data_IF_557371763999
#
_entry.id   IF_557371763999
#
_cell.length_a   1.000
_cell.length_b   1.000
_cell.length_c   1.000
_cell.angle_alpha   90.00
_cell.angle_beta   90.00
_cell.angle_gamma   90.00
#
_symmetry.space_group_name_H-M   'P 1'
#
loop_
_entity.id
_entity.type
_entity.pdbx_description
1 polymer ?
#
# COMPACT_ATOMS: atom_id res chain seq x y z
N UNK A 1 -58.22 38.79 -15.78
CA UNK A 1 -57.60 38.72 -14.08
C UNK A 1 -57.57 37.32 -13.59
N UNK A 2 -56.75 36.12 -13.42
CA UNK A 2 -57.48 34.96 -12.74
C UNK A 2 -56.56 34.61 -12.22
N UNK A 3 -57.15 33.89 -10.88
CA UNK A 3 -56.52 33.26 -9.92
C UNK A 3 -55.69 32.25 -9.69
N UNK A 4 -54.90 31.58 -11.03
CA UNK A 4 -53.34 30.96 -11.38
C UNK A 4 -51.89 31.69 -10.83
N UNK A 5 -51.97 32.72 -9.81
CA UNK A 5 -50.93 33.12 -9.22
C UNK A 5 -50.07 32.68 -7.71
N UNK A 6 -51.27 32.22 -7.10
CA UNK A 6 -51.29 32.02 -5.53
C UNK A 6 -51.60 30.64 -5.38
N UNK A 7 -51.13 29.81 -6.46
CA UNK A 7 -51.26 28.14 -6.41
C UNK A 7 -49.24 27.61 -6.67
N UNK A 8 -48.95 28.71 -7.45
CA UNK A 8 -47.53 28.93 -7.79
C UNK A 8 -46.26 29.45 -6.67
N UNK A 9 -46.65 29.97 -5.96
CA UNK A 9 -45.59 30.22 -4.80
C UNK A 9 -46.23 29.51 -3.02
N UNK A 10 -46.74 28.24 -3.52
CA UNK A 10 -46.32 27.69 -2.16
C UNK A 10 -46.05 26.01 -2.66
N UNK A 11 -45.66 25.71 -4.06
CA UNK A 11 -45.57 24.69 -4.71
C UNK A 11 -44.19 24.62 -4.56
N UNK A 12 -43.70 26.42 -4.62
CA UNK A 12 -42.06 26.27 -4.85
C UNK A 12 -41.19 26.52 -3.56
N UNK A 13 -42.39 26.82 -1.82
CA UNK A 13 -41.35 26.45 -1.42
C UNK A 13 -41.82 25.17 -0.65
N UNK A 14 -42.07 24.50 -0.94
CA UNK A 14 -42.61 23.23 -0.52
C UNK A 14 -41.29 22.05 -1.00
N UNK A 15 -41.09 22.46 -1.95
CA UNK A 15 -39.65 21.62 -2.93
C UNK A 15 -38.44 22.59 -2.51
N UNK A 16 -38.24 23.25 -1.79
CA UNK A 16 -36.95 23.76 -1.29
C UNK A 16 -36.82 23.14 0.25
N UNK A 17 -37.20 21.97 0.71
CA UNK A 17 -36.73 21.37 2.07
C UNK A 17 -35.91 20.10 2.11
N UNK A 18 -35.92 19.83 0.61
CA UNK A 18 -35.48 17.85 0.69
C UNK A 18 -34.12 18.18 -0.48
N UNK A 19 -33.31 19.11 -0.37
CA UNK A 19 -32.16 18.60 -0.78
C UNK A 19 -31.32 19.26 0.46
N UNK A 20 -31.08 18.47 1.96
CA UNK A 20 -30.26 18.16 2.35
C UNK A 20 -29.02 18.10 1.46
N UNK A 21 -27.84 18.88 1.80
CA UNK A 21 -26.52 18.41 0.88
C UNK A 21 -25.96 17.00 1.96
N UNK A 22 -26.33 16.12 1.02
CA UNK A 22 -26.00 14.39 1.50
C UNK A 22 -24.66 14.24 2.17
N UNK A 23 -24.79 14.64 3.54
CA UNK A 23 -23.35 14.43 4.31
C UNK A 23 -22.21 14.00 3.25
N UNK A 24 -21.49 15.28 2.94
CA UNK A 24 -20.18 15.24 2.94
C UNK A 24 -19.34 15.65 4.52
N UNK A 25 -19.57 14.76 5.49
CA UNK A 25 -19.14 15.28 6.96
C UNK A 25 -18.48 13.57 7.28
N UNK A 26 -18.08 12.68 6.63
CA UNK A 26 -18.01 11.35 7.33
C UNK A 26 -16.58 11.19 7.74
N UNK A 27 -15.41 11.72 7.19
CA UNK A 27 -14.18 11.63 7.45
C UNK A 27 -13.58 13.18 7.96
N UNK A 28 -14.17 14.30 8.08
CA UNK A 28 -13.90 15.88 8.28
C UNK A 28 -13.23 15.94 9.41
N UNK A 29 -13.71 15.38 10.94
CA UNK A 29 -12.96 15.53 11.78
C UNK A 29 -11.67 14.93 11.91
N UNK A 30 -11.11 13.43 11.05
CA UNK A 30 -10.46 13.31 11.16
C UNK A 30 -9.13 13.63 9.90
N UNK A 31 -9.43 14.50 9.29
CA UNK A 31 -8.97 14.99 8.21
C UNK A 31 -8.19 16.43 8.98
N UNK A 32 -9.27 17.26 10.03
CA UNK A 32 -8.98 17.58 10.42
C UNK A 32 -7.64 17.88 11.61
N UNK A 33 -7.14 16.28 11.57
CA UNK A 33 -5.90 16.41 12.28
C UNK A 33 -4.80 15.79 11.61
N UNK A 34 -5.31 15.03 10.31
CA UNK A 34 -3.76 15.19 9.46
C UNK A 34 -2.86 16.48 9.18
N UNK A 35 -1.41 15.72 9.40
CA UNK A 35 -0.56 17.12 9.28
C UNK A 35 -0.36 17.55 7.90
N UNK A 36 0.22 18.72 8.03
CA UNK A 36 0.26 19.71 6.47
C UNK A 36 0.93 19.06 5.74
N UNK A 37 2.44 17.94 6.20
CA UNK A 37 3.42 17.93 5.36
C UNK A 37 3.52 16.17 4.54
N UNK A 38 1.97 16.09 4.75
CA UNK A 38 1.39 14.68 4.50
C UNK A 38 0.88 14.50 2.79
N UNK A 39 2.02 13.40 1.92
CA UNK A 39 1.74 13.68 0.79
C UNK A 39 1.47 12.07 0.32
N UNK A 40 0.79 11.16 1.17
CA UNK A 40 0.36 10.17 1.20
C UNK A 40 -0.82 10.23 1.93
N UNK A 41 -2.39 10.05 1.58
CA UNK A 41 -3.20 9.75 2.78
C UNK A 41 -4.11 8.70 2.22
N UNK A 42 -4.44 7.78 2.88
CA UNK A 42 -5.25 6.40 3.05
C UNK A 42 -6.65 6.33 3.91
N UNK A 43 -7.92 6.32 2.71
CA UNK A 43 -9.08 6.52 4.33
C UNK A 43 -9.76 5.57 3.47
N UNK A 44 -10.06 4.95 4.60
CA UNK A 44 -11.21 3.64 4.51
C UNK A 44 -12.08 3.82 5.22
N UNK A 45 -13.54 3.28 4.78
CA UNK A 45 -14.20 2.98 5.24
C UNK A 45 -14.83 1.99 5.48
N UNK A 46 -14.40 1.68 7.05
CA UNK A 46 -14.93 -0.10 7.23
C UNK A 46 -16.12 0.00 7.55
N UNK A 47 -16.86 0.02 7.86
CA UNK A 47 -18.34 -0.43 7.82
C UNK A 47 -18.90 -0.41 6.72
N UNK A 48 -18.79 0.72 5.40
CA UNK A 48 -19.26 0.20 4.62
C UNK A 48 -18.51 -1.00 3.39
N UNK A 49 -17.17 -0.96 3.54
CA UNK A 49 -16.50 -2.31 3.77
C UNK A 49 -16.89 -3.62 3.24
N UNK A 50 -17.03 -3.92 5.18
CA UNK A 50 -17.17 -5.12 5.77
C UNK A 50 -19.35 -5.24 5.56
N UNK A 51 -20.15 -4.27 5.21
CA UNK A 51 -21.48 -4.74 5.02
C UNK A 51 -21.48 -4.82 3.49
N UNK A 52 -20.52 -4.58 2.38
CA UNK A 52 -20.63 -4.78 0.96
C UNK A 52 -20.87 -6.42 0.61
N UNK A 53 -21.23 -6.33 -0.31
CA UNK A 53 -21.92 -8.03 -0.72
C UNK A 53 -20.98 -8.89 -0.86
N UNK A 54 -19.70 -8.63 -1.74
CA UNK A 54 -18.50 -9.12 -1.48
C UNK A 54 -18.23 -9.97 -0.26
N UNK A 55 -17.94 -8.47 0.75
CA UNK A 55 -17.37 -9.06 2.11
C UNK A 55 -18.33 -10.22 2.95
N UNK A 56 -19.42 -9.75 2.55
CA UNK A 56 -20.70 -10.59 3.28
C UNK A 56 -20.46 -11.91 2.69
N UNK A 57 -20.69 -12.16 1.26
CA UNK A 57 -20.18 -13.64 1.02
C UNK A 57 -18.97 -14.25 0.80
N UNK A 58 -17.93 -13.72 1.14
CA UNK A 58 -16.61 -14.10 1.48
C UNK A 58 -16.52 -14.16 3.16
N UNK A 59 -17.22 -13.68 3.85
CA UNK A 59 -17.14 -14.29 5.26
C UNK A 59 -16.08 -12.86 5.80
N UNK A 60 -15.47 -11.85 5.21
CA UNK A 60 -14.42 -10.86 6.22
C UNK A 60 -14.57 -10.86 7.27
N UNK A 61 -15.50 -10.51 7.83
CA UNK A 61 -16.32 -9.97 9.27
C UNK A 61 -15.58 -11.75 10.32
N UNK A 62 -15.95 -12.85 10.30
CA UNK A 62 -15.67 -13.88 10.47
C UNK A 62 -14.06 -14.01 10.44
N UNK A 63 -13.43 -14.21 9.16
CA UNK A 63 -12.34 -13.79 8.93
C UNK A 63 -11.75 -13.50 9.75
N UNK A 64 -11.76 -12.06 9.99
CA UNK A 64 -10.98 -10.99 10.89
C UNK A 64 -11.07 -11.04 12.04
N UNK A 65 -11.95 -11.32 12.72
CA UNK A 65 -11.83 -12.34 14.03
C UNK A 65 -11.90 -13.53 14.37
N UNK A 66 -10.93 -14.23 13.39
CA UNK A 66 -10.31 -15.62 13.82
C UNK A 66 -8.87 -15.29 13.44
N UNK A 67 -8.25 -14.63 13.23
CA UNK A 67 -7.03 -14.09 12.57
C UNK A 67 -6.61 -15.14 11.15
N UNK A 68 -7.72 -15.38 10.71
CA UNK A 68 -7.31 -16.08 9.62
C UNK A 68 -7.56 -15.88 8.57
N UNK A 69 -6.14 -15.53 7.53
CA UNK A 69 -6.10 -15.00 6.36
C UNK A 69 -5.69 -13.79 5.95
N UNK A 70 -5.11 -12.86 4.85
CA UNK A 70 -5.14 -11.30 4.67
C UNK A 70 -6.60 -11.11 4.40
N UNK A 71 -7.13 -10.01 4.92
CA UNK A 71 -8.21 -9.62 4.11
C UNK A 71 -7.40 -7.81 3.45
N UNK A 72 -8.68 -7.43 2.70
CA UNK A 72 -8.06 -6.44 1.87
C UNK A 72 -8.21 -5.13 2.72
N UNK A 73 -8.48 -5.56 4.03
CA UNK A 73 -7.71 -4.41 5.20
C UNK A 73 -7.62 -4.88 6.61
N UNK A 74 -6.61 -5.16 7.22
CA UNK A 74 -6.22 -5.13 8.69
C UNK A 74 -6.98 -4.08 9.36
N UNK A 75 -7.71 -4.09 10.18
CA UNK A 75 -8.22 -2.85 11.17
C UNK A 75 -8.65 -4.27 11.98
N UNK A 76 -8.17 -3.14 13.46
CA UNK A 76 -9.30 -3.51 14.50
C UNK A 76 -10.40 -3.63 14.07
N UNK A 77 -10.84 -5.06 15.47
CA UNK A 77 -12.35 -5.56 15.55
C UNK A 77 -13.43 -4.05 15.86
N UNK A 78 -14.42 -3.51 15.20
CA UNK A 78 -15.23 -2.89 15.87
C UNK A 78 -14.60 -1.67 15.17
N UNK A 79 -13.31 -1.15 14.63
CA UNK A 79 -12.91 0.32 13.98
C UNK A 79 -14.09 0.25 12.42
N UNK A 80 -14.72 1.41 12.82
CA UNK A 80 -15.81 1.80 11.69
C UNK A 80 -14.78 2.75 10.56
N UNK A 81 -13.73 3.74 10.70
CA UNK A 81 -12.91 4.21 9.83
C UNK A 81 -11.96 4.26 10.04
N UNK A 82 -10.84 4.42 8.86
CA UNK A 82 -9.52 4.89 9.07
C UNK A 82 -9.18 5.81 8.39
N UNK A 83 -8.10 6.75 8.58
CA UNK A 83 -7.15 7.64 7.99
C UNK A 83 -6.03 7.41 8.30
N UNK A 84 -5.18 7.29 7.33
CA UNK A 84 -3.68 7.33 7.44
C UNK A 84 -2.92 8.46 6.69
N UNK A 85 -1.88 8.83 7.00
CA UNK A 85 -1.70 10.21 6.59
C UNK A 85 0.10 9.76 6.97
N UNK A 86 0.56 9.71 5.74
CA UNK A 86 2.46 9.21 5.40
C UNK A 86 3.01 10.47 4.89
N UNK A 87 3.71 11.04 5.29
CA UNK A 87 5.11 11.54 4.46
C UNK A 87 6.03 10.73 4.21
N UNK A 88 6.25 10.90 2.86
CA UNK A 88 7.05 10.16 2.16
C UNK A 88 8.51 11.20 1.61
N UNK A 89 9.50 10.74 1.72
CA UNK A 89 10.27 11.28 0.96
C UNK A 89 10.66 10.69 -0.16
N UNK A 90 9.85 11.63 -1.57
CA UNK A 90 10.10 11.01 -2.70
C UNK A 90 11.21 10.98 -3.12
N UNK A 91 12.23 11.50 -2.52
CA UNK A 91 13.50 11.38 -3.60
C UNK A 91 14.53 10.04 -2.79
N UNK A 92 14.47 10.15 -1.83
CA UNK A 92 15.05 8.99 -1.10
C UNK A 92 13.67 7.66 -1.09
N UNK A 93 12.45 7.94 -1.03
CA UNK A 93 11.56 6.76 -0.95
C UNK A 93 11.44 6.26 0.64
N UNK A 94 11.94 6.85 1.06
CA UNK A 94 11.71 6.53 2.94
C UNK A 94 10.58 6.98 3.14
N UNK A 95 9.91 6.40 4.31
CA UNK A 95 8.78 6.80 5.10
C UNK A 95 9.37 7.32 6.35
N UNK A 96 9.24 8.81 6.63
CA UNK A 96 9.47 9.47 7.90
C UNK A 96 8.72 9.67 9.07
N UNK A 97 7.44 9.50 8.59
CA UNK A 97 6.35 9.80 9.88
C UNK A 97 5.04 9.14 8.69
N UNK A 98 4.48 8.77 9.94
CA UNK A 98 3.22 8.19 9.84
C UNK A 98 2.09 8.42 11.18
N UNK A 99 0.86 9.30 10.34
CA UNK A 99 0.15 9.05 11.64
C UNK A 99 -1.08 8.39 11.11
N UNK A 100 -1.65 7.61 11.96
CA UNK A 100 -3.59 6.84 11.69
C UNK A 100 -4.24 7.36 12.58
N UNK A 101 -5.24 7.28 12.11
CA UNK A 101 -6.65 8.30 12.70
C UNK A 101 -7.74 6.43 12.58
N UNK A 102 -8.06 6.42 13.84
CA UNK A 102 -9.23 5.44 13.89
C UNK A 102 -10.36 6.05 15.15
N UNK A 103 -11.55 5.86 13.58
CA UNK A 103 -12.71 5.76 14.43
C UNK A 103 -13.24 5.06 15.04
N UNK A 104 -13.03 4.57 16.43
CA UNK A 104 -13.10 3.08 17.10
C UNK A 104 -14.29 3.27 18.26
N UNK A 105 -15.66 3.41 18.06
CA UNK A 105 -16.88 3.78 18.72
C UNK A 105 -16.40 1.95 19.76
N UNK A 106 -16.55 2.74 21.01
CA UNK A 106 -16.33 1.63 22.25
C UNK A 106 -15.19 0.89 22.31
N UNK A 107 -13.65 1.83 21.87
CA UNK A 107 -12.47 1.08 21.66
C UNK A 107 -12.13 1.25 23.31
N UNK A 108 -10.75 0.49 23.54
CA UNK A 108 -10.75 0.72 24.77
C UNK A 108 -9.68 1.45 25.27
N UNK A 109 -9.48 1.68 26.41
CA UNK A 109 -9.15 2.96 27.46
C UNK A 109 -7.59 2.75 26.87
N UNK A 110 -6.95 3.96 27.05
CA UNK A 110 -5.54 3.67 26.77
C UNK A 110 -4.22 3.17 27.68
N UNK A 111 -4.97 3.33 29.02
CA UNK A 111 -4.29 2.10 30.24
C UNK A 111 -4.25 1.22 29.52
N UNK A 112 -5.22 0.13 29.14
CA UNK A 112 -5.70 -1.26 28.53
C UNK A 112 -4.28 -1.27 27.23
N UNK A 113 -4.66 -0.34 26.50
CA UNK A 113 -3.78 -0.54 25.14
C UNK A 113 -2.26 -0.53 25.31
N UNK A 114 -1.93 0.57 26.81
CA UNK A 114 -0.60 0.26 27.45
C UNK A 114 -0.10 -1.20 27.90
N UNK A 115 -0.85 -1.43 28.61
CA UNK A 115 -0.68 -2.80 29.64
C UNK A 115 -0.53 -4.05 28.56
N UNK A 116 -1.29 -4.25 27.61
CA UNK A 116 -1.02 -5.18 26.41
C UNK A 116 -0.35 -4.89 25.65
N UNK A 117 0.46 -3.58 25.42
CA UNK A 117 1.20 -3.93 24.23
C UNK A 117 2.81 -3.52 25.31
N UNK A 118 2.21 -3.44 26.38
CA UNK A 118 3.60 -2.90 28.11
C UNK A 118 4.37 -1.75 27.29
N UNK A 119 3.21 -1.03 27.01
CA UNK A 119 3.67 0.44 27.06
C UNK A 119 3.51 0.68 28.16
N UNK A 120 3.43 2.73 28.35
CA UNK A 120 3.15 3.37 29.76
C UNK A 120 2.58 4.54 29.68
N UNK A 121 1.78 4.78 30.35
CA UNK A 121 1.39 6.36 30.02
C UNK A 121 2.21 7.28 30.23
N UNK A 122 2.22 8.06 30.21
CA UNK A 122 2.80 10.01 30.03
C UNK A 122 2.03 10.67 29.52
N UNK A 123 2.12 11.97 30.04
CA UNK A 123 2.01 13.14 29.45
C UNK A 123 2.35 14.04 28.57
N UNK A 124 1.93 14.14 27.22
CA UNK A 124 2.83 15.15 26.07
C UNK A 124 1.69 16.27 26.17
N UNK A 125 2.32 17.18 25.87
CA UNK A 125 1.49 18.13 25.57
C UNK A 125 0.17 18.39 26.39
N UNK A 126 0.27 17.95 27.68
CA UNK A 126 -1.00 17.64 28.79
C UNK A 126 -2.17 17.37 27.61
N UNK A 127 -2.00 15.88 27.50
CA UNK A 127 -2.81 14.78 26.73
C UNK A 127 -2.50 13.68 27.20
N UNK A 128 -3.09 12.90 27.68
CA UNK A 128 -2.52 11.63 27.86
C UNK A 128 -2.28 10.38 26.68
N UNK A 129 -0.94 10.23 26.94
CA UNK A 129 -0.67 9.31 25.48
C UNK A 129 0.24 7.56 26.39
N UNK A 130 -0.22 6.71 25.66
CA UNK A 130 0.54 5.35 25.70
C UNK A 130 1.36 5.51 24.60
N UNK A 131 2.75 5.65 25.06
CA UNK A 131 3.71 4.73 24.56
C UNK A 131 4.08 3.51 24.44
N UNK A 132 4.26 2.95 23.22
CA UNK A 132 4.02 1.75 22.66
C UNK A 132 5.57 0.89 22.32
N UNK A 133 6.02 0.07 22.81
CA UNK A 133 7.24 -0.70 22.62
C UNK A 133 7.67 -1.30 21.20
N UNK A 134 6.50 -0.91 20.15
CA UNK A 134 6.64 -1.28 18.27
C UNK A 134 6.94 -0.14 18.38
N UNK A 135 7.44 1.05 19.04
CA UNK A 135 8.09 2.21 18.17
C UNK A 135 6.87 3.10 17.79
N UNK A 136 5.72 2.89 19.16
CA UNK A 136 4.38 3.95 18.69
C UNK A 136 4.31 4.71 19.88
N UNK A 137 3.54 6.52 19.59
CA UNK A 137 2.92 6.42 20.61
C UNK A 137 1.20 6.53 19.93
N UNK A 138 0.37 6.12 20.95
CA UNK A 138 -1.36 5.77 20.76
C UNK A 138 -1.84 6.95 22.12
N UNK A 139 -2.73 7.92 21.49
CA UNK A 139 -3.66 8.97 22.02
C UNK A 139 -4.98 8.86 21.77
N UNK A 140 -6.31 9.03 22.54
CA UNK A 140 -7.40 9.64 22.41
C UNK A 140 -7.64 10.92 22.42
N UNK A 141 -8.23 11.62 20.74
CA UNK A 141 -8.27 12.82 20.43
C UNK A 141 -9.94 13.23 20.82
N UNK A 142 -10.61 12.49 20.86
CA UNK A 142 -12.01 12.70 21.56
C UNK A 142 -12.90 11.15 21.56
N UNK A 143 -14.29 11.11 22.02
CA UNK A 143 -14.90 9.46 22.35
C UNK A 143 -14.28 8.90 21.55
N UNK A 144 -14.71 8.86 20.41
CA UNK A 144 -14.69 7.17 19.30
C UNK A 144 -12.92 7.70 18.38
N UNK A 145 -12.64 8.55 18.70
CA UNK A 145 -11.57 8.84 17.88
C UNK A 145 -10.16 8.63 18.50
N UNK A 146 -9.32 7.61 17.88
CA UNK A 146 -7.39 7.32 18.53
C UNK A 146 -7.21 7.96 17.51
N UNK A 147 -5.76 8.14 17.52
CA UNK A 147 -4.35 8.65 17.09
C UNK A 147 -3.26 8.22 17.33
N UNK A 148 -3.12 7.65 16.31
CA UNK A 148 -1.72 6.75 16.45
C UNK A 148 -0.21 7.30 15.94
N UNK A 149 1.18 7.85 16.42
CA UNK A 149 2.03 8.31 15.43
C UNK A 149 3.01 6.91 15.51
N UNK A 150 3.61 7.01 14.31
CA UNK A 150 4.68 6.13 14.03
C UNK A 150 5.88 6.61 12.77
N UNK A 151 6.96 6.92 13.45
CA UNK A 151 7.88 6.07 14.84
C UNK A 151 7.50 7.03 15.86
N UNK A 152 7.74 6.24 16.94
CA UNK A 152 7.23 7.13 18.37
C UNK A 152 8.92 8.03 18.46
N UNK A 153 8.36 9.41 18.09
CA UNK A 153 8.64 10.40 18.42
C UNK A 153 8.03 11.65 19.24
N UNK A 154 8.51 11.67 20.59
CA UNK A 154 8.31 12.81 21.50
C UNK A 154 7.60 13.75 20.86
N UNK A 155 8.77 14.79 20.84
CA UNK A 155 8.34 16.03 20.17
C UNK A 155 7.39 16.25 19.03
N UNK A 156 7.99 14.90 18.23
CA UNK A 156 6.44 15.18 16.62
C UNK A 156 5.09 15.16 16.90
N UNK A 157 4.71 14.16 18.50
CA UNK A 157 3.50 13.69 18.84
C UNK A 157 3.49 15.33 19.81
N UNK A 158 4.29 16.18 20.11
CA UNK A 158 3.82 16.92 21.14
C UNK A 158 3.68 18.20 20.12
N UNK A 159 4.33 18.40 18.86
CA UNK A 159 3.60 19.31 17.77
C UNK A 159 2.15 18.79 17.16
N UNK A 160 2.09 18.06 17.28
CA UNK A 160 1.22 17.55 16.02
C UNK A 160 -0.28 17.63 16.98
N UNK A 161 -0.17 17.30 18.80
CA UNK A 161 -1.02 17.37 19.37
C UNK A 161 -1.24 18.95 19.76
N UNK A 162 -0.42 20.04 19.87
CA UNK A 162 -0.92 21.09 19.74
C UNK A 162 -1.62 21.89 18.24
N UNK A 163 -1.17 21.44 17.20
CA UNK A 163 -1.51 21.72 15.90
C UNK A 163 -2.68 21.29 15.73
N UNK A 164 -3.72 22.45 15.07
CA UNK A 164 -5.11 21.80 14.45
C UNK A 164 -4.56 21.93 12.93
N UNK A 165 -4.04 20.81 13.10
CA UNK A 165 -3.71 20.09 11.32
C UNK A 165 -4.94 19.74 10.49
N UNK A 166 -5.55 20.48 9.43
CA UNK A 166 -6.17 20.24 8.49
C UNK A 166 -5.89 20.81 7.05
N UNK A 167 -4.65 21.45 6.96
CA UNK A 167 -4.05 22.42 5.90
C UNK A 167 -3.32 20.91 4.94
N UNK A 168 -3.53 20.17 4.67
CA UNK A 168 -3.43 18.76 3.55
C UNK A 168 -3.45 19.33 2.41
N UNK A 169 -2.28 18.94 1.61
CA UNK A 169 -2.54 19.61 0.06
C UNK A 169 -3.79 19.82 -0.89
N UNK A 170 -3.91 20.59 -1.30
CA UNK A 170 -4.96 21.10 -2.20
C UNK A 170 -5.17 19.31 -3.07
N UNK A 171 -4.05 18.83 -3.57
CA UNK A 171 -4.80 17.72 -4.20
C UNK A 171 -5.57 16.56 -3.23
N UNK A 172 -4.37 16.11 -2.13
CA UNK A 172 -5.16 15.35 -0.91
C UNK A 172 -6.51 15.92 -0.42
N UNK A 173 -7.04 17.43 -0.31
CA UNK A 173 -7.99 17.70 0.07
C UNK A 173 -9.38 17.10 -1.16
N UNK A 174 -9.06 17.78 -2.78
CA UNK A 174 -9.74 16.92 -3.62
C UNK A 174 -10.11 15.79 -3.89
N UNK A 175 -8.92 14.93 -3.63
CA UNK A 175 -8.98 13.22 -3.61
C UNK A 175 -9.96 12.70 -2.63
N UNK A 176 -9.73 13.64 -1.63
CA UNK A 176 -10.47 13.35 -0.60
C UNK A 176 -12.19 13.30 -0.28
N UNK A 177 -12.32 13.69 -0.93
CA UNK A 177 -13.92 14.11 -1.83
C UNK A 177 -14.22 13.00 -2.17
N UNK A 178 -14.09 12.19 -3.07
CA UNK A 178 -14.49 11.13 -3.23
C UNK A 178 -14.83 9.97 -2.47
N UNK A 179 -14.62 9.81 -1.21
CA UNK A 179 -15.28 9.52 -0.06
C UNK A 179 -16.35 9.98 0.39
N UNK A 180 -17.48 9.42 -0.20
CA UNK A 180 -18.88 9.98 -0.04
C UNK A 180 -19.98 8.72 0.13
N UNK A 181 -20.93 8.33 0.88
CA UNK A 181 -21.82 7.53 1.18
C UNK A 181 -22.50 6.93 -0.07
N UNK A 182 -22.43 7.01 -1.01
CA UNK A 182 -22.24 6.22 -2.39
C UNK A 182 -20.98 6.32 -3.02
N UNK A 183 -20.18 6.47 -2.33
CA UNK A 183 -18.51 6.72 -3.40
C UNK A 183 -17.80 5.14 -3.17
N UNK A 184 -16.32 5.48 -3.06
CA UNK A 184 -15.50 4.10 -2.84
C UNK A 184 -15.51 3.93 -1.46
N UNK A 185 -15.02 2.58 -1.09
CA UNK A 185 -14.99 2.62 0.39
C UNK A 185 -13.51 2.56 0.83
N UNK A 186 -12.46 2.66 -0.40
CA UNK A 186 -11.38 2.78 -0.10
C UNK A 186 -10.68 3.91 -1.00
N UNK A 187 -10.00 5.09 -0.34
CA UNK A 187 -9.30 6.57 -0.90
C UNK A 187 -7.97 6.65 -1.19
N UNK A 188 -7.13 6.15 -1.83
CA UNK A 188 -5.65 6.15 -1.68
C UNK A 188 -5.34 7.62 -2.63
N UNK A 189 -4.61 8.52 -2.31
CA UNK A 189 -4.03 9.72 -2.91
C UNK A 189 -2.61 9.78 -2.66
N UNK A 190 -1.72 10.46 -3.29
CA UNK A 190 -0.65 10.53 -3.72
C UNK A 190 -0.05 11.71 -3.81
N UNK A 191 0.08 13.24 -3.54
CA UNK A 191 0.55 14.15 -3.69
C UNK A 191 2.19 14.05 -4.53
N UNK A 192 1.93 14.54 -6.16
CA UNK A 192 3.09 14.64 -6.84
C UNK A 192 3.82 15.47 -7.45
N UNK A 193 3.23 17.12 -6.85
CA UNK A 193 3.24 17.97 -7.11
C UNK A 193 5.24 18.23 -6.80
N UNK A 194 6.07 18.67 -7.93
CA UNK A 194 6.78 19.41 -8.02
C UNK A 194 8.01 17.60 -7.76
N UNK A 195 7.59 16.48 -7.91
CA UNK A 195 7.98 15.37 -7.80
C UNK A 195 9.12 15.16 -8.69
N UNK A 196 8.89 15.64 -9.96
CA UNK A 196 9.92 15.10 -11.13
C UNK A 196 10.88 16.63 -11.77
N UNK A 197 12.52 16.29 -11.29
CA UNK A 197 13.04 17.24 -11.67
C UNK A 197 13.11 17.50 -13.35
N UNK A 198 12.74 18.58 -13.62
CA UNK A 198 12.44 18.45 -14.83
C UNK A 198 14.20 18.49 -16.00
N UNK A 199 14.96 18.79 -15.83
CA UNK A 199 16.42 19.07 -16.15
C UNK A 199 16.93 17.94 -16.71
N UNK A 200 16.36 16.68 -15.67
CA UNK A 200 16.96 15.34 -16.06
C UNK A 200 15.90 14.43 -16.73
N UNK A 201 14.12 15.10 -17.21
CA UNK A 201 12.78 14.15 -17.72
C UNK A 201 13.38 13.64 -18.85
N UNK A 202 13.82 14.18 -19.60
CA UNK A 202 13.62 13.98 -21.25
C UNK A 202 14.79 12.95 -21.34
N UNK A 203 15.72 12.68 -20.54
CA UNK A 203 17.04 11.78 -20.75
C UNK A 203 16.73 10.56 -20.29
N UNK A 204 15.57 10.28 -18.77
CA UNK A 204 14.69 9.57 -18.21
C UNK A 204 13.88 8.74 -18.95
N UNK A 205 12.84 9.73 -19.72
CA UNK A 205 11.77 9.17 -20.47
C UNK A 205 12.52 8.27 -21.45
N UNK A 206 13.74 9.12 -22.37
CA UNK A 206 13.99 8.51 -23.52
C UNK A 206 14.62 7.35 -22.87
N UNK A 207 15.15 6.84 -21.41
CA UNK A 207 15.17 5.55 -20.72
C UNK A 207 14.31 4.25 -20.83
N UNK A 208 13.33 4.58 -20.38
CA UNK A 208 11.67 4.35 -20.55
C UNK A 208 12.13 3.17 -21.89
N UNK A 209 11.22 1.52 -22.06
CA UNK A 209 11.02 1.30 -22.83
C UNK A 209 9.60 1.20 -23.45
N UNK A 210 8.52 1.88 -22.99
CA UNK A 210 7.70 2.27 -23.29
C UNK A 210 7.72 3.53 -24.48
N UNK A 211 9.12 4.30 -23.98
CA UNK A 211 9.18 5.86 -25.12
C UNK A 211 10.00 5.03 -25.93
N UNK A 212 11.08 4.70 -25.70
CA UNK A 212 12.28 4.49 -26.57
C UNK A 212 12.07 3.62 -27.90
N UNK A 213 10.64 2.68 -27.74
CA UNK A 213 9.89 1.83 -28.53
C UNK A 213 8.83 2.76 -29.04
N UNK A 214 8.53 3.69 -28.87
CA UNK A 214 7.50 4.01 -29.63
C UNK A 214 8.15 6.08 -30.64
N UNK A 215 7.22 6.02 -31.34
CA UNK A 215 7.56 7.14 -32.35
C UNK A 215 6.42 8.25 -31.51
N UNK A 216 6.87 9.13 -30.71
CA UNK A 216 6.54 9.73 -29.87
C UNK A 216 7.58 10.91 -29.30
N UNK A 217 6.89 12.25 -29.63
CA UNK A 217 7.53 13.50 -28.91
C UNK A 217 7.48 13.61 -27.41
N UNK A 218 9.29 13.25 -27.22
CA UNK A 218 9.61 13.45 -26.05
C UNK A 218 9.36 14.59 -24.75
N UNK A 219 9.83 15.66 -25.96
CA UNK A 219 9.85 17.04 -25.45
C UNK A 219 7.97 17.34 -24.99
N UNK A 220 7.33 17.12 -25.93
CA UNK A 220 5.80 17.11 -25.23
C UNK A 220 5.03 16.72 -24.14
N UNK A 221 5.82 14.69 -24.38
CA UNK A 221 5.36 14.49 -23.10
C UNK A 221 6.18 14.91 -21.69
N UNK A 222 7.61 15.12 -21.74
CA UNK A 222 8.59 15.71 -20.63
C UNK A 222 7.72 16.67 -20.00
N UNK A 223 6.79 17.72 -21.09
CA UNK A 223 6.45 19.31 -20.30
C UNK A 223 5.00 18.41 -19.45
N UNK A 224 4.06 17.82 -20.09
CA UNK A 224 3.40 17.31 -19.67
C UNK A 224 3.32 16.20 -18.17
N UNK A 225 4.28 15.42 -18.20
CA UNK A 225 4.50 14.68 -17.06
C UNK A 225 5.65 15.49 -15.88
N UNK A 226 6.20 17.03 -16.63
CA UNK A 226 6.80 18.03 -15.34
C UNK A 226 5.49 18.36 -14.66
N UNK A 227 4.31 18.34 -15.22
CA UNK A 227 3.13 19.10 -14.91
C UNK A 227 2.47 18.36 -13.75
N UNK A 228 2.61 17.17 -13.42
CA UNK A 228 2.14 16.11 -12.73
C UNK A 228 1.64 16.77 -11.51
N UNK A 229 0.77 16.60 -10.65
CA UNK A 229 -0.22 16.69 -9.74
C UNK A 229 -0.06 15.73 -8.42
N UNK A 230 -0.42 14.48 -8.83
CA UNK A 230 -0.67 13.52 -8.26
C UNK A 230 -1.38 11.99 -8.67
N UNK A 231 -1.67 11.04 -7.97
CA UNK A 231 -2.28 9.91 -8.41
C UNK A 231 -3.29 9.76 -7.31
N UNK A 232 -4.25 9.36 -7.98
CA UNK A 232 -5.09 8.73 -6.89
C UNK A 232 -6.16 6.75 -7.31
N UNK A 233 -6.12 6.44 -6.50
CA UNK A 233 -7.06 5.07 -6.39
C UNK A 233 -8.16 5.16 -5.38
N UNK A 234 -9.28 4.71 -6.40
CA UNK A 234 -10.49 4.88 -5.58
C UNK A 234 -10.90 3.22 -6.10
N UNK A 235 -11.40 2.32 -5.19
CA UNK A 235 -11.93 1.27 -4.67
C UNK A 235 -13.32 0.90 -4.13
N UNK A 236 -13.98 0.33 -5.04
CA UNK A 236 -15.56 -0.16 -4.63
C UNK A 236 -15.87 -1.17 -4.47
N UNK A 237 -16.12 -1.85 -3.17
CA UNK A 237 -16.19 -3.44 -2.77
C UNK A 237 -17.94 -3.08 -3.26
N UNK A 238 -18.01 -3.72 -4.55
CA UNK A 238 -19.72 -4.45 -4.61
C UNK A 238 -20.12 -5.41 -4.50
N UNK A 239 -20.68 -5.85 -5.78
CA UNK A 239 -20.75 -7.47 -5.98
C UNK A 239 -19.29 -7.93 -6.74
N UNK A 240 -18.09 -7.24 -7.26
CA UNK A 240 -17.03 -7.60 -7.40
C UNK A 240 -16.23 -6.21 -6.86
N UNK A 241 -14.95 -5.94 -6.70
CA UNK A 241 -13.99 -5.40 -6.24
C UNK A 241 -13.70 -4.73 -7.53
N UNK A 242 -13.98 -3.24 -7.90
CA UNK A 242 -13.07 -2.38 -8.76
C UNK A 242 -12.80 -1.41 -8.69
N UNK A 243 -11.40 -0.78 -8.87
CA UNK A 243 -10.59 0.27 -8.73
C UNK A 243 -10.43 1.10 -9.79
N UNK A 244 -10.50 2.55 -9.85
CA UNK A 244 -10.00 3.65 -10.50
C UNK A 244 -8.92 3.78 -10.00
N UNK A 245 -7.87 3.77 -11.12
CA UNK A 245 -6.39 5.05 -10.92
C UNK A 245 -6.70 6.05 -11.61
N UNK A 246 -6.61 7.57 -10.61
CA UNK A 246 -6.32 8.23 -12.25
C UNK A 246 -5.10 9.15 -11.34
N UNK A 247 -4.40 9.41 -12.63
CA UNK A 247 -3.36 10.66 -12.58
C UNK A 247 -3.34 11.83 -13.26
N UNK A 248 -3.08 13.01 -12.75
CA UNK A 248 -3.75 14.66 -12.72
C UNK A 248 -2.29 15.10 -13.17
N UNK A 249 -2.99 16.19 -13.98
CA UNK A 249 -1.49 17.00 -14.41
C UNK A 249 -2.31 18.08 -14.46
N UNK A 250 -1.78 19.15 -14.30
CA UNK A 250 -1.80 20.96 -14.91
C UNK A 250 -1.99 20.98 -16.31
N UNK A 251 -1.45 20.03 -17.22
CA UNK A 251 -1.24 20.14 -18.84
C UNK A 251 -2.13 19.22 -19.27
N UNK A 252 -2.50 19.52 -20.89
CA UNK A 252 -3.68 18.17 -21.16
C UNK A 252 -2.40 16.88 -21.72
N UNK A 253 -3.15 15.87 -21.25
CA UNK A 253 -2.56 14.33 -21.63
C UNK A 253 -2.29 13.80 -22.99
N UNK A 254 -2.87 15.20 -24.00
CA UNK A 254 -2.95 14.23 -25.50
C UNK A 254 -1.56 13.94 -26.25
N UNK A 255 -0.69 14.22 -25.44
CA UNK A 255 0.51 13.52 -26.13
C UNK A 255 0.94 12.60 -25.45
N UNK A 256 -0.05 12.08 -24.27
CA UNK A 256 0.67 10.62 -23.66
C UNK A 256 -0.40 9.77 -24.44
N UNK A 257 -1.28 9.85 -25.29
CA UNK A 257 -2.55 9.25 -25.87
C UNK A 257 -2.11 7.51 -25.97
N UNK A 258 -0.80 7.04 -26.75
CA UNK A 258 0.00 6.24 -27.28
C UNK A 258 0.20 5.45 -26.54
N UNK A 259 1.32 5.80 -25.56
CA UNK A 259 2.26 5.49 -24.43
C UNK A 259 1.27 5.57 -23.07
N UNK A 260 0.38 6.10 -22.63
CA UNK A 260 -0.47 6.41 -21.48
C UNK A 260 -0.16 4.90 -20.44
N UNK A 261 -0.61 3.64 -20.94
CA UNK A 261 -0.52 2.41 -20.34
C UNK A 261 0.21 1.93 -19.82
N UNK A 262 1.52 1.94 -20.74
CA UNK A 262 2.43 1.47 -20.97
C UNK A 262 3.74 2.07 -20.09
N UNK A 263 3.45 3.58 -20.05
CA UNK A 263 4.35 4.47 -19.33
C UNK A 263 3.81 4.14 -17.66
N UNK A 264 2.49 4.21 -17.46
CA UNK A 264 2.15 4.13 -16.09
C UNK A 264 2.20 2.59 -15.74
N UNK A 265 2.40 1.57 -16.31
CA UNK A 265 2.86 0.31 -15.83
C UNK A 265 4.18 0.21 -15.72
N UNK A 266 4.69 0.63 -16.67
CA UNK A 266 6.50 1.06 -16.27
C UNK A 266 6.78 1.67 -15.25
N UNK A 267 5.57 2.32 -14.84
CA UNK A 267 6.21 3.58 -13.86
C UNK A 267 5.89 3.05 -12.66
N UNK A 268 4.79 2.17 -11.92
CA UNK A 268 4.29 1.19 -11.12
C UNK A 268 5.51 0.28 -10.99
N UNK A 269 5.96 -0.75 -11.85
CA UNK A 269 6.84 -1.40 -11.81
C UNK A 269 8.09 -0.83 -11.09
N UNK A 270 8.52 0.30 -11.50
CA UNK A 270 10.25 0.91 -11.45
C UNK A 270 10.11 1.28 -10.07
N UNK A 271 8.28 1.35 -9.47
CA UNK A 271 8.19 1.45 -7.96
C UNK A 271 8.04 0.42 -7.08
N UNK A 272 7.91 -0.55 -7.95
CA UNK A 272 7.14 -1.58 -7.10
C UNK A 272 5.78 -1.48 -7.15
N UNK A 273 4.96 -0.44 -7.13
CA UNK A 273 3.43 -0.22 -6.71
C UNK A 273 2.62 -1.17 -7.69
N UNK A 274 3.24 -1.83 -8.87
CA UNK A 274 2.41 -2.52 -9.64
C UNK A 274 1.05 -3.40 -9.11
N UNK A 275 -0.16 -3.16 -9.61
CA UNK A 275 -1.16 -4.02 -8.88
C UNK A 275 -0.91 -5.22 -10.19
N UNK A 276 -0.87 -6.31 -10.45
CA UNK A 276 -1.28 -7.46 -11.47
C UNK A 276 -2.40 -7.28 -12.67
N UNK A 277 -3.51 -6.34 -11.71
CA UNK A 277 -4.69 -6.39 -12.74
C UNK A 277 -5.19 -5.06 -13.49
N UNK A 278 -4.07 -4.44 -12.91
CA UNK A 278 -4.00 -2.95 -14.01
C UNK A 278 -3.24 -2.87 -15.47
N UNK A 279 -3.36 -4.13 -16.00
CA UNK A 279 -2.62 -4.38 -16.65
C UNK A 279 -3.86 -4.83 -18.14
N UNK A 280 -4.87 -5.08 -17.04
CA UNK A 280 -6.15 -5.75 -18.08
C UNK A 280 -7.09 -4.62 -17.89
N UNK A 281 -7.00 -3.36 -17.35
CA UNK A 281 -8.02 -2.23 -16.85
C UNK A 281 -8.02 -1.43 -17.95
N UNK A 282 -9.08 -0.76 -18.49
CA UNK A 282 -9.33 0.03 -19.24
C UNK A 282 -9.07 1.54 -18.77
N UNK A 283 -7.82 2.14 -20.21
CA UNK A 283 -7.45 3.15 -20.15
C UNK A 283 -8.07 4.67 -20.83
N UNK A 284 -7.87 5.48 -20.25
CA UNK A 284 -9.08 6.75 -20.74
C UNK A 284 -8.01 7.90 -20.60
N UNK A 285 -7.80 8.65 -21.82
CA UNK A 285 -6.56 9.70 -21.64
C UNK A 285 -7.43 10.71 -22.08
N UNK A 286 -7.74 11.75 -21.39
CA UNK A 286 -8.76 13.08 -21.39
C UNK A 286 -8.69 14.10 -20.73
N UNK A 287 -8.65 15.05 -21.81
CA UNK A 287 -8.50 16.84 -20.51
C UNK A 287 -6.77 16.72 -19.93
N UNK A 288 -6.95 16.58 -19.09
CA UNK A 288 -5.63 16.71 -18.06
C UNK A 288 -5.40 15.27 -16.87
N UNK A 289 -6.37 14.37 -17.03
CA UNK A 289 -6.28 13.28 -16.51
C UNK A 289 -5.73 11.71 -17.69
N UNK A 290 -5.34 11.03 -16.43
CA UNK A 290 -5.26 9.66 -17.40
C UNK A 290 -5.79 8.60 -16.29
N UNK A 291 -7.13 7.85 -16.74
CA UNK A 291 -7.96 6.81 -15.99
C UNK A 291 -7.54 5.65 -16.41
N UNK A 292 -7.24 4.81 -15.60
CA UNK A 292 -7.22 2.95 -15.76
C UNK A 292 -8.57 2.52 -14.52
N UNK A 293 -9.53 1.97 -15.19
CA UNK A 293 -10.53 1.42 -14.56
C UNK A 293 -10.82 -0.08 -14.59
N UNK A 294 -10.92 -0.69 -13.30
CA UNK A 294 -11.19 -2.44 -13.51
C UNK A 294 -11.21 -2.71 -12.52
N UNK A 295 -11.66 -4.41 -12.68
CA UNK A 295 -11.58 -4.95 -11.75
C UNK A 295 -10.33 -5.27 -10.61
N UNK A 296 -10.18 -5.47 -9.41
CA UNK A 296 -9.25 -5.84 -8.66
C UNK A 296 -9.48 -7.49 -8.26
N UNK A 297 -8.48 -7.89 -8.24
CA UNK A 297 -8.33 -9.42 -7.98
C UNK A 297 -7.85 -9.46 -6.63
N UNK A 298 -7.31 -11.01 -6.17
CA UNK A 298 -6.90 -11.06 -5.11
C UNK A 298 -5.13 -9.76 -4.70
N UNK A 299 -4.30 -9.71 -5.37
CA UNK A 299 -3.01 -9.34 -5.73
C UNK A 299 -3.74 -7.40 -5.77
N UNK A 300 -4.38 -7.29 -6.12
CA UNK A 300 -4.78 -5.97 -5.46
C UNK A 300 -5.16 -5.55 -4.20
N UNK A 301 -6.18 -6.31 -3.76
CA UNK A 301 -7.11 -6.92 -2.52
C UNK A 301 -5.67 -6.59 -1.26
N UNK A 302 -4.60 -7.80 -1.72
CA UNK A 302 -3.73 -8.10 -0.71
C UNK A 302 -2.81 -6.47 -0.45
N UNK A 303 -2.65 -5.79 -1.82
CA UNK A 303 -1.49 -4.25 -1.91
C UNK A 303 -2.69 -3.62 -1.27
N UNK A 304 -3.89 -3.11 -0.86
CA UNK A 304 -4.25 -2.42 -0.51
C UNK A 304 -4.42 -2.41 0.92
N UNK A 305 -4.13 -3.97 1.19
CA UNK A 305 -4.28 -4.50 2.91
C UNK A 305 -2.90 -4.16 3.80
N UNK A 306 -1.75 -4.17 2.87
CA UNK A 306 -0.78 -3.93 3.41
C UNK A 306 -0.32 -2.29 3.93
N UNK A 307 -1.38 -1.63 2.67
CA UNK A 307 -1.06 0.10 2.94
C UNK A 307 -2.03 0.15 3.97
N UNK A 308 -3.57 -0.90 4.52
CA UNK A 308 -4.26 -0.14 5.30
C UNK A 308 -3.77 -0.91 6.83
N UNK A 309 -3.02 -2.00 6.73
CA UNK A 309 -2.85 -2.53 7.70
C UNK A 309 -1.78 -1.54 9.12
N UNK A 310 -2.65 -1.74 10.19
CA UNK A 310 -2.38 -0.86 11.46
C UNK A 310 -1.37 -2.51 11.83
N UNK A 311 -0.43 -2.22 12.83
CA UNK A 311 0.10 -3.40 13.82
C UNK A 311 -1.01 -3.85 14.47
N UNK A 312 -1.67 -4.59 14.07
CA UNK A 312 -3.09 -5.52 14.50
C UNK A 312 -3.53 -5.71 15.71
N UNK A 313 -2.45 -5.60 16.51
CA UNK A 313 -2.27 -5.97 17.98
C UNK A 313 -2.48 -5.28 18.34
N UNK A 314 -2.17 -3.63 18.22
CA UNK A 314 -2.44 -2.36 19.01
C UNK A 314 -3.74 -2.35 19.40
N UNK A 315 -4.83 -3.01 19.15
CA UNK A 315 -5.96 -2.82 19.45
C UNK A 315 -6.71 -4.14 19.53
N UNK A 316 -6.81 -5.56 19.93
CA UNK A 316 -6.95 -6.55 20.12
C UNK A 316 -8.75 -6.23 20.75
N UNK A 317 -9.51 -7.45 20.65
CA UNK A 317 -10.85 -8.01 21.35
C UNK A 317 -10.56 -7.76 22.84
N UNK A 318 -12.01 -7.00 23.25
CA UNK A 318 -12.03 -7.06 24.85
C UNK A 318 -12.10 -8.39 25.55
N UNK A 319 -12.30 -9.55 24.84
CA UNK A 319 -13.03 -10.78 25.19
C UNK A 319 -12.17 -12.11 24.80
N UNK A 320 -10.88 -11.77 24.68
CA UNK A 320 -10.12 -12.72 24.53
C UNK A 320 -9.69 -13.47 26.05
N UNK A 321 -10.07 -14.11 26.37
CA UNK A 321 -9.68 -14.89 27.72
C UNK A 321 -8.09 -15.88 27.50
N UNK A 322 -7.03 -14.84 27.89
CA UNK A 322 -5.81 -15.99 27.73
C UNK A 322 -5.68 -16.66 29.10
N UNK A 323 -6.21 -17.35 29.34
CA UNK A 323 -6.00 -18.40 29.97
C UNK A 323 -4.59 -19.36 30.38
N UNK A 324 -4.02 -18.47 30.66
CA UNK A 324 -2.48 -19.57 30.91
C UNK A 324 -1.70 -19.37 31.97
N UNK A 325 -1.33 -20.22 32.43
CA UNK A 325 -0.59 -20.72 34.11
C UNK A 325 1.01 -20.15 33.97
N UNK A 326 1.56 -19.89 32.30
CA UNK A 326 2.72 -19.44 31.73
C UNK A 326 2.59 -18.80 30.83
N UNK A 327 2.41 -17.04 30.93
CA UNK A 327 2.11 -15.89 29.84
C UNK A 327 3.49 -16.28 28.50
N UNK A 328 4.70 -16.54 29.21
CA UNK A 328 5.38 -16.40 28.16
C UNK A 328 5.84 -17.22 27.64
N UNK A 329 5.37 -18.82 27.69
CA UNK A 329 4.59 -19.82 26.43
C UNK A 329 3.95 -19.66 25.59
N UNK A 330 2.47 -18.78 25.77
CA UNK A 330 1.93 -18.50 24.89
C UNK A 330 2.10 -17.14 24.31
N UNK A 331 2.53 -16.28 24.66
CA UNK A 331 2.98 -15.40 23.45
C UNK A 331 4.11 -16.29 22.61
N UNK A 332 5.18 -17.01 23.30
CA UNK A 332 6.28 -17.51 22.34
C UNK A 332 5.37 -18.56 21.68
N UNK A 333 4.76 -18.62 21.23
CA UNK A 333 3.96 -19.60 20.57
C UNK A 333 3.19 -18.77 19.44
N UNK A 334 2.47 -18.04 20.40
CA UNK A 334 1.69 -16.52 19.18
C UNK A 334 2.48 -15.90 18.49
N UNK A 335 3.57 -15.60 19.02
CA UNK A 335 4.58 -15.36 18.05
C UNK A 335 5.45 -15.59 17.10
N UNK A 336 5.82 -16.89 17.51
CA UNK A 336 5.96 -18.13 16.54
C UNK A 336 5.20 -18.58 15.43
N UNK A 337 3.71 -18.99 15.30
CA UNK A 337 2.60 -18.53 14.98
C UNK A 337 2.51 -17.71 13.42
N UNK A 338 2.43 -16.27 14.23
CA UNK A 338 2.71 -15.37 13.37
C UNK A 338 4.14 -14.97 12.21
N UNK A 339 4.98 -15.14 13.05
CA UNK A 339 6.30 -15.58 11.66
C UNK A 339 6.11 -16.52 10.95
N UNK A 340 5.57 -17.49 11.33
CA UNK A 340 5.62 -18.63 10.10
C UNK A 340 3.86 -18.48 8.78
N UNK A 341 3.01 -18.02 9.66
CA UNK A 341 2.19 -17.71 8.37
C UNK A 341 2.52 -15.92 7.82
N UNK A 342 3.56 -15.71 7.95
CA UNK A 342 4.26 -14.46 6.87
C UNK A 342 5.10 -14.93 6.18
N UNK A 343 5.56 -15.89 6.60
CA UNK A 343 7.02 -16.60 5.91
C UNK A 343 6.27 -17.77 4.72
N UNK A 344 5.40 -18.21 5.34
CA UNK A 344 4.45 -19.15 4.49
C UNK A 344 3.59 -18.71 3.24
N UNK A 345 3.27 -17.24 3.68
CA UNK A 345 2.60 -16.40 2.63
C UNK A 345 3.21 -16.55 1.80
N UNK A 346 4.29 -15.59 2.17
CA UNK A 346 5.30 -15.42 1.19
C UNK A 346 6.16 -16.37 0.31
N UNK A 347 6.02 -17.83 0.79
CA UNK A 347 6.90 -18.48 -0.12
C UNK A 347 5.39 -19.37 -0.58
N UNK A 348 4.89 -19.56 -0.32
CA UNK A 348 3.65 -20.56 -0.78
C UNK A 348 2.92 -19.63 -2.53
N UNK A 349 2.99 -17.84 -2.13
CA UNK A 349 2.68 -17.53 -3.45
C UNK A 349 3.51 -17.27 -4.32
N UNK A 350 3.02 -17.62 -5.78
CA UNK A 350 4.03 -17.57 -7.22
C UNK A 350 4.09 -15.93 -7.43
N UNK A 351 5.38 -15.27 -7.49
CA UNK A 351 5.10 -13.85 -7.53
C UNK A 351 5.27 -13.85 -8.93
N UNK A 352 4.66 -12.99 -9.54
CA UNK A 352 4.79 -12.67 -11.14
C UNK A 352 5.91 -11.69 -11.85
N UNK A 353 6.76 -11.13 -10.71
CA UNK A 353 7.72 -10.30 -11.05
C UNK A 353 8.82 -10.70 -9.62
N UNK A 354 10.00 -10.44 -9.79
CA UNK A 354 11.23 -10.62 -8.51
C UNK A 354 11.24 -9.12 -7.96
N UNK A 355 10.49 -8.33 -8.33
CA UNK A 355 10.70 -6.91 -8.11
C UNK A 355 9.18 -6.81 -7.00
N UNK A 356 8.58 -7.75 -7.55
CA UNK A 356 7.27 -8.04 -6.33
C UNK A 356 7.25 -8.51 -5.41
N UNK A 357 8.10 -9.81 -5.85
CA UNK A 357 8.53 -10.52 -4.26
C UNK A 357 9.50 -9.30 -3.32
N UNK A 358 10.49 -9.21 -4.10
CA UNK A 358 11.18 -8.11 -3.51
C UNK A 358 10.52 -7.13 -1.90
N UNK A 359 9.26 -6.56 -2.26
CA UNK A 359 8.75 -5.81 -1.72
C UNK A 359 7.56 -6.58 -1.01
N UNK A 360 7.22 -7.78 -1.19
CA UNK A 360 6.34 -8.30 -0.32
C UNK A 360 7.63 -9.17 0.78
N UNK A 361 8.92 -9.38 0.64
CA UNK A 361 9.32 -9.71 1.55
C UNK A 361 9.87 -8.72 2.18
N UNK A 362 9.89 -7.33 2.08
CA UNK A 362 10.57 -6.21 2.54
C UNK A 362 9.17 -5.69 3.58
N UNK A 363 7.98 -5.96 3.07
CA UNK A 363 6.85 -5.69 3.83
C UNK A 363 6.76 -6.61 4.96
N UNK A 364 6.72 -8.40 5.12
CA UNK A 364 7.03 -8.94 5.45
C UNK A 364 8.37 -9.02 6.81
N UNK A 365 9.48 -8.41 6.38
CA UNK A 365 10.26 -8.12 7.69
C UNK A 365 9.74 -7.19 8.44
N UNK A 366 9.03 -6.35 7.61
CA UNK A 366 8.84 -4.89 8.62
C UNK A 366 7.42 -5.22 9.67
N UNK A 367 6.44 -6.49 9.13
CA UNK A 367 5.39 -7.12 10.31
C UNK A 367 6.24 -7.47 11.06
N UNK A 368 7.34 -8.50 10.74
CA UNK A 368 7.75 -9.47 11.35
C UNK A 368 8.11 -8.66 12.71
N UNK A 369 8.91 -7.88 12.64
CA UNK A 369 10.12 -6.37 13.10
C UNK A 369 9.02 -5.75 14.20
N UNK A 370 7.42 -6.08 14.05
CA UNK A 370 6.48 -5.18 14.58
C UNK A 370 5.72 -6.30 15.70
N UNK A 371 5.61 -7.31 15.72
CA UNK A 371 5.42 -8.56 16.45
C UNK A 371 5.76 -7.81 17.89
N UNK A 372 4.70 -8.25 18.72
CA UNK A 372 5.05 -8.34 20.28
C UNK A 372 6.35 -9.15 20.72
N UNK A 373 7.49 -8.15 21.26
CA UNK A 373 8.18 -9.00 22.11
C UNK A 373 8.04 -9.43 23.49
N UNK A 374 6.51 -8.64 24.05
CA UNK A 374 6.53 -9.01 25.30
C UNK A 374 6.57 -10.39 25.49
N UNK A 375 7.44 -11.08 26.77
CA UNK A 375 6.82 -12.49 26.94
C UNK A 375 7.25 -13.23 25.86
N UNK A 376 8.12 -13.20 24.84
CA UNK A 376 8.70 -13.69 23.91
C UNK A 376 9.89 -14.41 24.48
N UNK A 377 9.76 -15.70 24.46
CA UNK A 377 11.26 -16.11 24.64
C UNK A 377 12.46 -15.27 23.90
N UNK A 378 13.65 -15.24 24.22
CA UNK A 378 14.97 -14.48 23.66
C UNK A 378 15.03 -15.17 22.87
N UNK A 379 15.28 -16.29 22.69
CA UNK A 379 15.68 -17.54 21.45
C UNK A 379 14.97 -16.91 20.19
N UNK A 380 13.47 -16.85 20.88
CA UNK A 380 12.52 -16.53 19.30
C UNK A 380 12.45 -15.18 18.92
N UNK A 381 12.77 -14.35 19.72
CA UNK A 381 13.05 -12.73 19.28
C UNK A 381 14.04 -12.87 18.30
N UNK A 382 15.05 -13.07 18.49
CA UNK A 382 16.54 -13.62 17.71
C UNK A 382 15.95 -13.81 16.59
N UNK A 383 15.57 -15.04 16.39
CA UNK A 383 15.03 -16.33 15.63
C UNK A 383 14.29 -15.27 15.09
N UNK A 384 12.98 -14.73 14.97
CA UNK A 384 12.11 -13.34 14.61
C UNK A 384 13.22 -12.12 13.88
N UNK A 385 14.32 -11.44 14.51
CA UNK A 385 14.93 -10.45 13.69
C UNK A 385 15.67 -11.19 13.24
N UNK A 386 16.50 -12.48 12.96
CA UNK A 386 17.40 -12.95 11.62
C UNK A 386 16.57 -13.46 10.62
N UNK A 387 14.70 -13.90 10.97
CA UNK A 387 14.58 -13.92 9.66
C UNK A 387 13.65 -12.93 8.52
N UNK A 388 13.27 -11.73 9.47
CA UNK A 388 13.31 -10.49 9.38
C UNK A 388 14.18 -9.84 8.33
N UNK A 389 15.96 -10.34 9.11
CA UNK A 389 16.53 -9.67 8.37
C UNK A 389 17.25 -10.48 6.47
N UNK A 390 16.95 -12.10 6.86
CA UNK A 390 17.09 -12.59 5.63
C UNK A 390 15.84 -12.25 4.43
N UNK A 391 15.11 -11.77 5.12
CA UNK A 391 13.64 -10.92 4.24
C UNK A 391 14.21 -9.72 3.63
N UNK A 392 14.83 -9.08 4.36
CA UNK A 392 15.15 -7.67 3.89
C UNK A 392 16.80 -7.98 3.04
N UNK A 393 17.58 -8.93 2.97
CA UNK A 393 18.40 -9.51 2.14
C UNK A 393 18.05 -10.48 0.77
N UNK A 394 17.14 -10.81 1.13
CA UNK A 394 16.49 -11.42 -0.56
C UNK A 394 15.54 -10.58 -0.87
N UNK A 395 15.42 -9.26 -0.52
CA UNK A 395 14.28 -8.63 -1.10
C UNK A 395 15.50 -7.86 -2.06
N UNK A 396 16.55 -7.29 -1.28
CA UNK A 396 17.87 -6.70 -2.02
C UNK A 396 18.38 -7.48 -3.28
N UNK A 397 18.05 -8.51 -3.10
CA UNK A 397 19.11 -9.59 -4.53
C UNK A 397 17.59 -9.65 -5.73
N UNK A 398 16.10 -9.87 -5.18
CA UNK A 398 15.54 -9.74 -6.07
C UNK A 398 15.61 -8.73 -6.70
N UNK A 399 15.44 -7.28 -5.94
CA UNK A 399 15.16 -6.16 -7.04
C UNK A 399 16.91 -5.75 -7.71
N UNK A 400 18.05 -6.85 -7.52
CA UNK A 400 19.06 -6.75 -8.51
C UNK A 400 19.11 -7.51 -9.54
N UNK A 401 17.58 -8.29 -10.05
CA UNK A 401 17.53 -9.31 -10.81
C UNK A 401 17.31 -8.36 -12.06
N UNK A 402 16.16 -7.40 -11.91
CA UNK A 402 16.04 -6.08 -12.49
C UNK A 402 16.97 -5.14 -13.23
N UNK A 403 17.71 -5.10 -12.80
CA UNK A 403 19.02 -4.00 -12.45
C UNK A 403 20.21 -5.00 -13.72
N UNK A 404 20.37 -5.88 -13.54
CA UNK A 404 21.02 -6.77 -13.85
C UNK A 404 20.53 -7.20 -15.45
N UNK A 405 19.51 -7.22 -15.30
CA UNK A 405 18.95 -7.83 -16.62
C UNK A 405 19.06 -6.76 -17.84
N UNK A 406 18.70 -5.47 -17.27
CA UNK A 406 18.60 -4.48 -17.78
C UNK A 406 20.07 -3.83 -18.43
N UNK A 407 21.17 -3.97 -17.11
CA UNK A 407 22.59 -3.82 -17.45
C UNK A 407 22.83 -4.66 -18.62
N UNK A 408 22.91 -5.88 -18.45
CA UNK A 408 23.08 -7.26 -19.22
C UNK A 408 22.67 -6.49 -21.35
N UNK A 409 21.52 -6.38 -21.01
CA UNK A 409 20.57 -6.41 -21.93
C UNK A 409 21.28 -5.20 -22.69
N UNK A 410 21.19 -3.84 -21.88
CA UNK A 410 21.83 -2.23 -22.97
C UNK A 410 23.09 -2.77 -23.20
N UNK A 411 24.49 -3.64 -23.00
CA UNK A 411 25.30 -3.96 -23.50
C UNK A 411 24.98 -5.03 -25.30
N UNK A 412 23.96 -5.16 -25.28
CA UNK A 412 23.29 -5.95 -27.03
C UNK A 412 23.38 -5.34 -28.09
N UNK A 413 24.39 -4.55 -28.95
CA UNK A 413 24.24 -4.04 -30.05
C UNK A 413 23.39 -4.66 -30.52
N UNK A 414 22.23 -3.92 -31.25
CA UNK A 414 20.98 -4.08 -32.62
C UNK A 414 22.18 -4.61 -33.82
N UNK A 415 22.17 -5.75 -34.04
CA UNK A 415 22.88 -5.94 -35.17
C UNK A 415 21.77 -6.37 -36.36
N UNK A 416 22.08 -5.54 -37.43
CA UNK A 416 21.27 -5.64 -38.75
C UNK A 416 21.63 -5.72 -39.77
N UNK A 417 21.73 -7.55 -39.97
CA UNK A 417 22.53 -7.94 -41.04
C UNK A 417 21.13 -7.77 -42.22
N UNK A 418 22.24 -7.52 -43.71
CA UNK A 418 21.67 -7.77 -44.97
C UNK A 418 22.09 -8.89 -45.66
N UNK A 419 21.01 -9.41 -45.91
CA UNK A 419 21.73 -11.32 -46.83
C UNK A 419 21.42 -11.07 -48.08
N UNK A 420 21.91 -11.23 -48.85
CA UNK A 420 22.05 -11.21 -50.72
C UNK A 420 21.89 -13.10 -50.88
N UNK A 421 20.94 -12.86 -51.64
CA UNK A 421 20.74 -14.36 -52.45
C UNK A 421 21.62 -14.45 -53.35
N UNK A 422 21.52 -15.38 -53.87
CA UNK A 422 22.51 -15.94 -55.18
C UNK A 422 21.97 -15.45 -56.58
N UNK A 423 21.08 -14.47 -56.32
CA UNK A 423 20.02 -14.01 -57.72
C UNK A 423 19.58 -12.37 -57.47
N UNK A 424 20.77 -12.40 -56.45
CA UNK A 424 20.77 -10.21 -56.21
C UNK A 424 19.65 -9.53 -55.98
N UNK A 425 18.32 -10.62 -55.28
CA UNK A 425 17.29 -10.06 -54.93
C UNK A 425 17.33 -9.38 -53.39
N UNK A 426 17.09 -8.30 -53.10
CA UNK A 426 17.26 -7.75 -52.11
C UNK A 426 16.03 -7.96 -50.90
N UNK A 427 16.09 -9.22 -50.11
CA UNK A 427 15.62 -9.34 -48.98
C UNK A 427 15.77 -9.02 -47.80
N UNK A 428 14.80 -7.81 -46.98
CA UNK A 428 15.01 -7.46 -45.76
C UNK A 428 13.84 -8.71 -44.78
N UNK A 429 15.21 -9.48 -44.52
CA UNK A 429 14.53 -10.62 -43.28
C UNK A 429 15.70 -10.50 -41.84
N UNK A 430 14.93 -9.05 -41.27
CA UNK A 430 15.57 -9.16 -39.82
C UNK A 430 15.74 -10.72 -38.80
N UNK A 431 17.20 -10.84 -38.99
CA UNK A 431 17.06 -12.16 -38.12
C UNK A 431 17.18 -11.13 -36.72
N UNK A 432 16.26 -11.88 -35.98
CA UNK A 432 15.98 -11.13 -34.27
C UNK A 432 16.97 -11.53 -33.80
N UNK A 433 18.40 -11.88 -33.80
CA UNK A 433 19.47 -12.44 -32.97
C UNK A 433 19.72 -11.55 -31.63
N UNK A 434 19.29 -10.34 -31.76
CA UNK A 434 19.56 -8.90 -30.93
C UNK A 434 18.62 -9.62 -29.68
N UNK A 435 17.17 -9.68 -29.93
CA UNK A 435 15.81 -10.01 -29.51
C UNK A 435 16.10 -11.23 -28.83
N UNK A 436 17.01 -12.42 -29.56
CA UNK A 436 17.00 -13.75 -28.67
C UNK A 436 18.36 -13.20 -27.55
N UNK A 437 19.35 -12.72 -27.60
CA UNK A 437 20.26 -12.34 -26.91
C UNK A 437 19.61 -11.77 -25.48
N UNK A 438 18.84 -10.49 -25.61
CA UNK A 438 18.18 -10.21 -24.57
C UNK A 438 16.98 -10.91 -24.10
N UNK A 439 16.04 -11.88 -24.81
CA UNK A 439 15.59 -13.25 -24.58
C UNK A 439 16.14 -14.13 -23.57
N UNK A 440 17.87 -14.47 -23.89
CA UNK A 440 18.42 -15.35 -22.94
C UNK A 440 19.08 -14.53 -21.90
N UNK A 441 19.17 -13.09 -21.64
CA UNK A 441 19.80 -12.82 -20.90
C UNK A 441 18.40 -12.72 -19.66
N UNK A 442 17.40 -12.39 -20.24
CA UNK A 442 15.89 -12.37 -19.27
C UNK A 442 15.92 -13.45 -18.52
N UNK A 443 16.18 -14.58 -19.40
CA UNK A 443 15.67 -15.93 -18.86
C UNK A 443 17.18 -16.56 -17.66
N UNK A 444 18.17 -16.13 -18.46
CA UNK A 444 19.21 -16.57 -17.26
C UNK A 444 19.40 -15.99 -15.69
N UNK A 445 18.79 -14.37 -15.68
CA UNK A 445 18.78 -13.51 -14.48
C UNK A 445 17.46 -14.00 -13.62
N UNK A 446 16.17 -14.55 -14.78
CA UNK A 446 15.25 -14.82 -13.94
C UNK A 446 15.86 -16.61 -12.84
N UNK A 447 16.08 -16.87 -13.92
CA UNK A 447 16.92 -18.26 -13.23
C UNK A 447 17.76 -18.04 -11.86
N UNK A 448 18.66 -17.05 -12.04
CA UNK A 448 19.21 -16.73 -10.94
C UNK A 448 18.38 -16.39 -9.73
N UNK A 449 17.71 -15.28 -10.17
CA UNK A 449 16.48 -15.26 -9.21
C UNK A 449 15.68 -15.79 -8.58
N UNK A 450 15.09 -17.10 -9.48
CA UNK A 450 14.58 -18.47 -8.42
C UNK A 450 15.64 -19.02 -7.65
N UNK A 451 17.08 -19.07 -8.30
CA UNK A 451 17.59 -19.81 -7.56
C UNK A 451 18.01 -19.43 -6.13
N UNK A 452 17.87 -17.91 -5.98
CA UNK A 452 18.71 -16.82 -4.93
C UNK A 452 17.01 -16.64 -4.03
N UNK A 453 15.57 -17.06 -4.37
CA UNK A 453 14.21 -17.53 -3.90
C UNK A 453 14.51 -18.40 -3.26
N UNK A 454 14.60 -19.91 -4.04
CA UNK A 454 14.72 -21.45 -2.91
C UNK A 454 15.94 -21.08 -2.26
N UNK A 455 17.29 -20.39 -2.16
CA UNK A 455 18.01 -20.54 -1.25
C UNK A 455 17.26 -19.64 0.00
N UNK A 456 16.78 -18.52 0.00
CA UNK A 456 16.51 -17.98 0.66
C UNK A 456 15.25 -18.55 1.82
N UNK A 457 14.30 -19.37 0.78
CA UNK A 457 13.48 -20.33 1.58
C UNK A 457 14.09 -21.00 2.40
N UNK A 458 15.17 -22.04 2.24
CA UNK A 458 15.77 -23.15 2.78
C UNK A 458 16.39 -22.33 3.97
N UNK A 459 17.07 -21.16 4.05
CA UNK A 459 17.38 -20.64 5.30
C UNK A 459 16.41 -20.46 6.33
N UNK A 460 15.41 -19.79 6.06
CA UNK A 460 13.97 -19.37 6.99
C UNK A 460 13.48 -20.92 6.96
N UNK A 461 13.07 -21.15 6.46
CA UNK A 461 12.91 -23.16 6.81
C UNK A 461 13.56 -23.84 7.74
N UNK A 462 15.31 -23.63 7.03
CA UNK A 462 16.16 -24.26 8.44
C UNK A 462 15.97 -23.73 10.25
N UNK A 463 16.19 -21.82 9.79
CA UNK A 463 16.32 -21.20 11.40
C UNK A 463 14.53 -21.63 12.03
N UNK A 464 13.93 -22.08 11.09
CA UNK A 464 12.35 -22.58 11.74
C UNK A 464 12.42 -23.47 12.44
N UNK A 465 12.72 -24.62 11.71
CA UNK A 465 13.25 -25.96 12.43
C UNK A 465 14.19 -26.26 13.30
N UNK A 466 15.08 -25.05 13.51
CA UNK A 466 16.41 -24.88 14.87
C UNK A 466 15.55 -24.64 15.98
N UNK A 467 14.59 -22.98 15.63
CA UNK A 467 14.03 -22.64 16.55
C UNK A 467 12.73 -23.77 17.60
N UNK A 468 12.33 -23.79 16.22
CA UNK A 468 11.17 -25.19 17.02
C UNK A 468 11.63 -26.13 17.77
N UNK A 469 12.79 -26.58 17.48
CA UNK A 469 13.29 -28.02 18.43
C UNK A 469 13.52 -27.01 20.09
N UNK A 470 14.41 -26.37 19.84
CA UNK A 470 14.83 -25.32 20.75
C UNK A 470 13.51 -25.05 21.69
N UNK A 471 12.59 -24.87 21.18
CA UNK A 471 11.07 -24.51 21.72
C UNK A 471 10.48 -25.39 22.67
N UNK A 472 10.14 -26.83 21.96
CA UNK A 472 9.93 -27.86 22.27
C UNK A 472 10.55 -28.55 23.44
N UNK A 473 12.28 -28.50 22.88
CA UNK A 473 13.47 -28.85 24.11
C UNK A 473 12.78 -27.99 25.63
N UNK A 474 12.72 -26.71 25.49
CA UNK A 474 13.06 -25.80 26.44
C UNK A 474 11.46 -25.73 27.30
N UNK A 475 10.45 -25.88 26.64
CA UNK A 475 8.61 -25.99 27.20
C UNK A 475 7.86 -26.78 27.54
N UNK A 476 8.70 -27.92 26.71
CA UNK A 476 8.09 -29.36 26.69
C UNK A 476 6.65 -29.39 26.15
N UNK A 477 6.27 -28.60 25.12
CA UNK A 477 4.96 -28.76 24.23
C UNK A 477 5.37 -28.13 22.78
N UNK A 478 4.75 -28.59 21.87
CA UNK A 478 4.40 -28.44 20.71
C UNK A 478 4.38 -27.29 19.90
N UNK A 479 5.40 -26.95 19.34
CA UNK A 479 5.04 -25.06 18.76
C UNK A 479 5.00 -25.39 17.44
#
# INVERSE_FOLDING_TARGET
MPASFRFALLVLLVLSTLASPGMAIEFSGMLGRVPGETNLLVMIDADRLFDSPLARAEGWKKKMAQQQDLHPVLLPAGAQKLVRAIEIDLHSRVQSKEITLLDFPKGPSLQKIADRQQGYLEKVANTDVAWLPQGAYGTRLGNDLYGFLFPANRQELSAWLRARSGKISTYLLQASTAMKASGPQIVLALDLEDAIPVSTLADKLRALESISKSQVDVEAISRVVASLRGARLAVTIGQEATGILTIDFDEKVDPLKSVAQSLVLEALSHHGVSIDEIESWKVKVEGKSIELSGTLGESGLMRLSSLAELPSQLIEDPEAQTDSTNPQLYATQAHFKAVQKLTDDLFKKQWKTFGQYAQWAESYARKIDRLPLLNVDADMQQYSEGVADLLRQGAESFRGVGIRSYGRQSQIWNSNYVNYDYYGNRYYGTYDASGQARRAVDSEERMQGALDSAGLRREVESRTGDIRKKMVEKYKVEF
#
